data_IF_701733535770
#
_entry.id   IF_701733535770
#
_cell.length_a   1.000
_cell.length_b   1.000
_cell.length_c   1.000
_cell.angle_alpha   90.00
_cell.angle_beta   90.00
_cell.angle_gamma   90.00
#
_symmetry.space_group_name_H-M   'P 1'
#
loop_
_entity.id
_entity.type
_entity.pdbx_description
1 polymer ?
#
# COMPACT_ATOMS: atom_id res chain seq x y z
N UNK A 1 21.34 -5.34 21.02
CA UNK A 1 21.24 -6.50 19.67
C UNK A 1 19.44 -6.03 18.91
N UNK A 2 19.53 -5.14 18.95
CA UNK A 2 18.14 -4.26 17.72
C UNK A 2 18.56 -3.28 17.62
N UNK A 3 19.40 -2.99 16.39
CA UNK A 3 19.67 -2.03 16.18
C UNK A 3 20.61 -2.47 15.16
N UNK A 4 20.61 -2.79 13.62
CA UNK A 4 21.57 -2.80 12.65
C UNK A 4 20.70 -2.53 11.26
N UNK A 5 19.47 -2.98 11.16
CA UNK A 5 18.73 -3.84 9.95
C UNK A 5 18.64 -2.85 9.16
N UNK A 6 18.14 -1.94 9.36
CA UNK A 6 17.47 -0.57 8.77
C UNK A 6 17.82 0.53 7.55
N UNK A 7 19.05 0.74 7.41
CA UNK A 7 19.25 1.90 6.83
C UNK A 7 20.60 1.22 5.64
N UNK A 8 20.95 0.33 5.14
CA UNK A 8 22.33 -0.07 4.73
C UNK A 8 21.61 -0.41 2.86
N UNK A 9 20.25 -0.34 2.29
CA UNK A 9 20.02 -1.49 0.97
C UNK A 9 19.41 -0.65 0.57
N UNK A 10 19.25 0.64 0.49
CA UNK A 10 18.27 1.60 -0.55
C UNK A 10 18.75 1.92 -1.79
N UNK A 11 20.02 1.10 -2.08
CA UNK A 11 20.42 1.06 -3.52
C UNK A 11 20.41 -0.15 -3.88
N UNK A 12 20.01 -0.67 -4.65
CA UNK A 12 19.87 -1.93 -5.95
C UNK A 12 18.54 -2.39 -5.35
N UNK A 13 18.06 -2.51 -6.17
CA UNK A 13 16.65 -3.05 -7.03
C UNK A 13 16.89 -4.78 -6.90
N UNK A 14 16.90 -5.35 -5.87
CA UNK A 14 16.87 -6.73 -5.48
C UNK A 14 15.88 -7.03 -4.94
N UNK A 15 15.07 -7.12 -4.76
CA UNK A 15 13.32 -7.61 -3.82
C UNK A 15 13.35 -9.60 -4.95
N UNK A 16 13.23 -10.60 -3.91
CA UNK A 16 13.81 -11.22 -4.66
C UNK A 16 11.85 -12.04 -5.41
N UNK A 17 11.96 -11.91 -6.24
CA UNK A 17 10.16 -12.46 -6.88
C UNK A 17 10.86 -13.83 -6.71
N UNK A 18 9.58 -14.52 -6.88
CA UNK A 18 9.35 -15.74 -6.76
C UNK A 18 9.59 -16.45 -7.82
N UNK A 19 10.66 -17.34 -7.54
CA UNK A 19 11.79 -18.23 -8.63
C UNK A 19 10.90 -19.20 -9.73
N UNK A 20 10.26 -18.34 -10.98
CA UNK A 20 9.40 -19.01 -12.08
C UNK A 20 10.87 -19.19 -13.08
N UNK A 21 10.40 -20.13 -13.93
CA UNK A 21 11.65 -21.18 -14.77
C UNK A 21 12.30 -20.31 -15.56
N UNK A 22 13.97 -20.40 -15.58
CA UNK A 22 14.53 -20.04 -16.73
C UNK A 22 14.19 -19.81 -17.89
N UNK A 23 14.09 -19.34 -19.02
CA UNK A 23 14.08 -19.50 -19.83
C UNK A 23 13.29 -18.44 -20.88
N UNK A 24 14.31 -18.03 -21.52
CA UNK A 24 14.00 -16.31 -22.68
C UNK A 24 14.05 -14.77 -22.01
N UNK A 25 15.07 -14.39 -22.26
CA UNK A 25 14.76 -12.90 -22.16
C UNK A 25 14.00 -11.92 -23.54
N UNK A 26 13.09 -11.78 -23.02
CA UNK A 26 12.00 -10.36 -23.96
C UNK A 26 12.35 -8.70 -23.30
N UNK A 27 12.65 -8.58 -24.29
CA UNK A 27 13.00 -6.83 -24.03
C UNK A 27 11.95 -6.12 -22.92
N UNK A 28 12.85 -5.33 -21.75
CA UNK A 28 12.24 -4.88 -21.12
C UNK A 28 12.07 -2.95 -21.91
N UNK A 29 10.64 -3.17 -22.31
CA UNK A 29 10.28 -1.48 -22.79
C UNK A 29 10.38 -1.08 -21.48
N UNK A 30 10.66 0.29 -21.56
CA UNK A 30 10.34 1.45 -21.04
C UNK A 30 9.16 2.16 -21.29
N UNK A 31 8.44 2.74 -20.40
CA UNK A 31 6.82 3.25 -21.02
C UNK A 31 7.46 4.13 -19.94
N UNK A 32 7.82 5.17 -21.12
CA UNK A 32 7.46 6.95 -20.93
C UNK A 32 6.42 7.46 -21.51
N UNK A 33 5.34 8.00 -20.33
CA UNK A 33 4.66 8.38 -20.34
C UNK A 33 3.00 7.41 -20.39
N UNK A 34 2.72 7.08 -19.57
CA UNK A 34 1.54 6.56 -18.66
C UNK A 34 0.75 7.13 -18.22
N UNK A 35 -0.28 8.07 -19.36
CA UNK A 35 -1.44 8.94 -18.95
C UNK A 35 -3.12 7.77 -18.27
N UNK A 36 -2.42 8.50 -16.78
CA UNK A 36 -3.73 7.45 -15.86
C UNK A 36 -4.88 7.69 -16.07
N UNK A 37 -5.82 7.15 -16.64
CA UNK A 37 -7.38 7.42 -17.14
C UNK A 37 -7.49 6.90 -15.94
N UNK A 38 -8.27 7.30 -14.81
CA UNK A 38 -9.43 6.65 -13.82
C UNK A 38 -9.77 5.22 -14.01
N UNK A 39 -8.68 4.10 -13.54
CA UNK A 39 -9.02 2.82 -13.47
C UNK A 39 -8.17 1.89 -13.19
N UNK A 40 -7.67 1.70 -12.05
CA UNK A 40 -6.91 0.90 -11.39
C UNK A 40 -6.18 0.02 -12.53
N UNK A 41 -5.24 0.06 -12.75
CA UNK A 41 -4.73 -0.57 -14.10
C UNK A 41 -4.68 -2.03 -13.19
N UNK A 42 -5.68 -2.54 -13.09
CA UNK A 42 -5.52 -4.12 -12.58
C UNK A 42 -4.57 -5.20 -13.94
N UNK A 43 -4.04 -4.88 -15.09
CA UNK A 43 -3.05 -5.41 -15.73
C UNK A 43 -1.95 -5.69 -15.19
N UNK A 44 -1.58 -5.13 -14.25
CA UNK A 44 -0.06 -5.22 -13.32
C UNK A 44 -0.48 -6.53 -12.52
N UNK A 45 -1.77 -7.34 -12.63
CA UNK A 45 -2.36 -8.15 -12.03
C UNK A 45 -3.09 -9.68 -12.45
N UNK A 46 -2.63 -9.18 -14.25
CA UNK A 46 -3.69 -9.48 -15.40
C UNK A 46 -3.39 -11.06 -15.87
N UNK A 47 -2.18 -11.44 -15.37
CA UNK A 47 -2.11 -13.08 -16.16
C UNK A 47 -3.04 -14.13 -15.59
N UNK A 48 -3.28 -14.05 -13.91
CA UNK A 48 -3.51 -14.66 -13.01
C UNK A 48 -5.39 -14.56 -12.90
N UNK A 49 -5.80 -13.75 -13.06
CA UNK A 49 -7.23 -13.21 -12.54
C UNK A 49 -7.94 -12.77 -13.90
N UNK A 50 -8.29 -13.60 -14.99
CA UNK A 50 -8.97 -13.70 -15.65
C UNK A 50 -10.27 -14.46 -15.34
N UNK A 51 -10.44 -14.84 -14.07
CA UNK A 51 -12.11 -15.97 -13.70
C UNK A 51 -12.06 -15.69 -12.27
N UNK A 52 -11.46 -14.12 -11.61
CA UNK A 52 -12.11 -13.64 -10.55
C UNK A 52 -13.31 -12.41 -10.79
N UNK A 53 -14.47 -12.80 -10.70
CA UNK A 53 -15.45 -11.74 -11.29
C UNK A 53 -15.08 -10.11 -10.19
N UNK A 54 -15.47 -9.47 -11.04
CA UNK A 54 -15.08 -7.90 -10.28
C UNK A 54 -15.73 -7.76 -9.15
N UNK A 55 -16.40 -8.16 -9.13
CA UNK A 55 -17.85 -8.01 -8.29
C UNK A 55 -17.08 -8.75 -7.00
N UNK A 56 -16.86 -9.90 -6.94
CA UNK A 56 -15.79 -10.80 -5.85
C UNK A 56 -14.86 -9.75 -4.84
N UNK A 57 -14.03 -9.17 -5.83
CA UNK A 57 -12.71 -8.57 -5.54
C UNK A 57 -13.32 -6.97 -5.14
N UNK A 58 -14.55 -6.10 -5.15
CA UNK A 58 -14.90 -5.42 -4.70
C UNK A 58 -16.00 -5.91 -3.28
N UNK A 59 -16.71 -6.86 -2.96
CA UNK A 59 -16.50 -7.62 -1.63
C UNK A 59 -16.15 -7.64 -0.96
N UNK A 60 -14.36 -8.27 -1.13
CA UNK A 60 -13.34 -8.69 -0.91
C UNK A 60 -12.97 -6.99 0.42
N UNK A 61 -12.98 -6.27 -0.54
CA UNK A 61 -12.60 -4.96 -0.31
C UNK A 61 -13.55 -4.24 0.63
N UNK A 62 -15.03 -4.57 0.44
CA UNK A 62 -15.45 -4.39 1.64
C UNK A 62 -15.57 -4.79 2.89
N UNK A 63 -15.54 -5.77 2.87
CA UNK A 63 -15.17 -7.11 3.50
C UNK A 63 -13.93 -6.27 4.84
N UNK A 64 -12.93 -6.19 4.14
CA UNK A 64 -11.73 -5.36 4.84
C UNK A 64 -11.88 -4.03 5.27
N UNK A 65 -12.88 -2.90 4.78
CA UNK A 65 -12.66 -1.43 4.67
C UNK A 65 -13.86 -1.93 6.04
N UNK A 66 -14.64 -3.07 6.64
CA UNK A 66 -15.64 -3.21 7.51
C UNK A 66 -14.59 -3.26 8.90
N UNK A 67 -13.58 -4.41 8.80
CA UNK A 67 -12.64 -5.13 9.80
C UNK A 67 -11.88 -3.92 10.26
N UNK A 68 -11.42 -3.32 9.28
CA UNK A 68 -10.51 -1.38 9.74
C UNK A 68 -11.50 -0.80 10.76
N UNK A 69 -12.67 -0.61 9.79
CA UNK A 69 -13.48 0.41 10.99
C UNK A 69 -14.23 -0.13 12.12
N UNK A 70 -13.83 -1.69 12.16
CA UNK A 70 -14.23 -2.36 13.52
C UNK A 70 -12.87 -2.15 14.39
N UNK A 71 -11.64 -1.78 14.12
CA UNK A 71 -10.26 -1.74 14.80
C UNK A 71 -9.84 0.08 15.52
N UNK A 72 -10.16 0.56 14.20
CA UNK A 72 -10.11 2.22 14.41
C UNK A 72 -11.17 2.76 14.38
N UNK A 73 -12.58 2.80 14.39
CA UNK A 73 -13.76 3.61 13.88
C UNK A 73 -14.18 3.94 12.13
N UNK A 74 -15.00 4.25 12.08
CA UNK A 74 -15.48 4.70 10.69
C UNK A 74 -14.93 5.41 10.74
N UNK A 75 -14.84 6.93 11.05
CA UNK A 75 -13.83 8.19 10.85
C UNK A 75 -12.35 8.02 10.64
N UNK A 76 -11.99 6.63 10.57
CA UNK A 76 -10.43 6.37 10.62
C UNK A 76 -10.14 5.40 9.29
N UNK A 77 -10.72 5.33 8.88
CA UNK A 77 -10.59 4.72 7.63
C UNK A 77 -11.24 5.18 6.19
N UNK A 78 -9.95 5.83 5.54
CA UNK A 78 -10.60 6.71 4.28
C UNK A 78 -10.71 5.30 3.30
N UNK A 79 -11.43 5.18 2.08
CA UNK A 79 -11.52 4.20 0.98
C UNK A 79 -11.99 5.06 -0.14
N UNK A 80 -13.21 6.20 0.00
CA UNK A 80 -13.79 7.23 -1.25
C UNK A 80 -11.96 7.84 -2.07
N UNK A 81 -12.47 7.19 -3.66
CA UNK A 81 -11.49 7.84 -4.32
C UNK A 81 -10.65 9.42 -4.52
N UNK A 82 -11.82 10.07 -4.06
CA UNK A 82 -11.78 11.79 -3.74
C UNK A 82 -11.16 11.98 -2.78
N UNK A 83 -10.96 11.22 -1.53
CA UNK A 83 -10.34 11.26 -0.53
C UNK A 83 -9.15 10.81 -0.48
N UNK A 84 -8.79 10.00 -1.57
CA UNK A 84 -7.65 8.77 -1.42
C UNK A 84 -6.43 9.90 -1.74
N UNK A 85 -6.57 11.04 -2.86
CA UNK A 85 -5.61 11.76 -3.26
C UNK A 85 -4.76 12.23 -3.04
N UNK A 86 -5.59 12.69 -1.83
CA UNK A 86 -4.58 13.62 -0.39
C UNK A 86 -2.96 12.39 -0.09
N UNK A 87 -2.97 11.10 -0.18
CA UNK A 87 -2.38 10.19 0.08
C UNK A 87 -1.29 9.62 -1.33
N UNK A 88 -1.86 10.12 -2.09
CA UNK A 88 -1.02 9.49 -3.94
C UNK A 88 0.61 9.71 -3.64
N UNK A 89 0.95 10.88 -3.41
CA UNK A 89 2.05 11.33 -3.11
C UNK A 89 2.87 11.84 -1.35
N UNK A 90 4.32 11.95 -1.85
CA UNK A 90 4.83 12.49 -0.58
C UNK A 90 5.67 13.30 -1.28
N UNK A 91 6.75 14.41 -0.69
CA UNK A 91 7.78 15.30 -1.22
C UNK A 91 8.28 14.78 -2.37
N UNK A 92 8.34 13.27 -2.84
CA UNK A 92 9.24 12.73 -4.18
C UNK A 92 8.02 13.23 -5.45
N UNK A 93 8.49 12.53 -6.62
CA UNK A 93 8.13 12.64 -7.91
C UNK A 93 7.36 11.73 -8.12
N UNK A 94 6.93 10.85 -7.16
CA UNK A 94 6.34 9.46 -7.58
C UNK A 94 5.22 9.94 -6.66
N UNK A 95 4.17 8.94 -7.54
CA UNK A 95 2.51 8.98 -7.47
C UNK A 95 2.07 7.75 -7.33
N UNK A 96 1.64 7.07 -6.53
CA UNK A 96 0.07 5.91 -6.72
C UNK A 96 -0.50 6.19 -5.66
N UNK A 97 -1.42 5.41 -6.27
CA UNK A 97 -3.38 5.55 -5.75
C UNK A 97 -3.29 4.39 -4.22
N UNK A 98 -3.30 4.40 -3.43
CA UNK A 98 -4.03 3.98 -2.21
C UNK A 98 -5.30 3.02 -2.42
N UNK A 99 -5.40 1.57 -1.84
CA UNK A 99 -7.07 1.21 -2.03
C UNK A 99 -7.35 1.64 -0.89
N UNK A 100 -6.87 2.37 0.08
CA UNK A 100 -7.50 2.40 1.61
C UNK A 100 -6.30 3.13 2.29
N UNK A 101 -6.90 4.08 3.07
CA UNK A 101 -5.79 4.39 4.11
C UNK A 101 -6.66 4.18 5.30
N UNK A 102 -5.61 3.46 6.35
CA UNK A 102 -5.64 3.51 7.96
C UNK A 102 -4.91 4.71 8.90
N UNK A 103 -6.08 5.36 10.11
CA UNK A 103 -5.65 6.35 10.90
C UNK A 103 -5.62 5.65 12.32
N UNK A 104 -4.79 4.81 12.69
CA UNK A 104 -4.67 4.53 14.26
C UNK A 104 -4.63 5.40 15.08
N UNK A 105 -4.42 5.15 16.73
CA UNK A 105 -4.33 5.86 17.76
C UNK A 105 -3.25 4.90 18.85
N UNK A 106 -3.32 4.34 18.38
CA UNK A 106 -2.68 3.29 19.51
C UNK A 106 -1.76 1.87 18.65
N UNK A 107 -1.18 1.53 19.81
CA UNK A 107 -0.11 0.34 19.05
C UNK A 107 -0.86 -0.85 19.05
N UNK A 108 -2.34 -1.29 19.60
CA UNK A 108 -2.34 -1.89 19.61
C UNK A 108 -3.43 -2.44 18.24
N UNK A 109 -4.03 -1.04 17.91
CA UNK A 109 -4.89 -0.89 16.79
C UNK A 109 -3.75 -0.99 15.54
N UNK A 110 -2.90 -0.60 15.73
CA UNK A 110 -2.12 -0.72 14.79
C UNK A 110 -1.34 -2.51 14.55
N UNK A 111 -1.42 -2.94 15.56
CA UNK A 111 -1.13 -4.59 15.70
C UNK A 111 -1.70 -4.87 14.95
N UNK A 112 -3.12 -5.20 15.30
CA UNK A 112 -4.17 -5.56 14.65
C UNK A 112 -4.26 -4.96 13.05
N UNK A 113 -3.71 -4.17 12.83
CA UNK A 113 -4.36 -3.73 10.94
C UNK A 113 -3.32 -4.44 10.63
N UNK A 114 -1.91 -4.57 11.12
CA UNK A 114 -1.15 -5.47 10.65
C UNK A 114 -1.16 -7.16 10.33
N UNK A 115 -1.77 -7.76 11.48
CA UNK A 115 -2.50 -8.63 11.13
C UNK A 115 -3.25 -9.06 10.48
N UNK A 116 -4.20 -8.38 10.16
CA UNK A 116 -5.37 -8.12 8.91
C UNK A 116 -4.95 -8.23 7.70
N UNK A 117 -4.28 -7.17 7.17
CA UNK A 117 -3.05 -6.84 6.49
C UNK A 117 -2.35 -8.35 5.88
N UNK A 118 -1.66 -8.72 7.02
CA UNK A 118 -0.92 -9.91 6.55
C UNK A 118 -2.37 -11.27 6.20
N UNK A 119 -3.42 -11.22 7.23
CA UNK A 119 -4.03 -12.38 6.33
C UNK A 119 -4.84 -12.49 5.21
N UNK A 120 -4.86 -11.08 4.40
CA UNK A 120 -5.37 -11.02 3.41
C UNK A 120 -4.42 -10.81 2.47
N UNK A 121 -2.92 -10.99 2.67
CA UNK A 121 -1.87 -10.26 1.84
C UNK A 121 -2.12 -9.01 1.57
N UNK A 122 -2.54 -8.34 1.95
CA UNK A 122 -2.12 -6.70 1.41
C UNK A 122 -1.55 -6.37 1.71
N UNK A 123 -0.31 -5.66 1.12
CA UNK A 123 0.50 -4.57 1.23
C UNK A 123 0.33 -3.15 1.88
N UNK A 124 0.92 -3.00 2.80
CA UNK A 124 0.88 -2.14 3.81
C UNK A 124 1.96 -1.05 3.26
N UNK A 125 2.00 0.59 3.42
CA UNK A 125 3.13 1.63 3.62
C UNK A 125 2.78 2.44 5.18
N UNK A 126 3.76 2.54 5.83
CA UNK A 126 3.31 3.63 6.80
C UNK A 126 4.17 4.90 6.21
N UNK A 127 2.92 5.81 6.72
CA UNK A 127 3.21 7.02 6.32
C UNK A 127 2.96 8.07 7.85
N UNK A 128 3.74 8.92 7.86
CA UNK A 128 3.75 9.92 8.98
C UNK A 128 3.25 10.85 8.21
N UNK A 129 3.80 12.18 8.05
CA UNK A 129 3.34 13.41 7.33
C UNK A 129 3.32 13.41 5.96
N UNK A 130 4.06 12.57 5.32
CA UNK A 130 4.24 12.12 3.85
C UNK A 130 5.11 13.59 3.32
N UNK A 131 5.65 13.78 3.79
CA UNK A 131 6.69 15.01 3.69
C UNK A 131 7.94 14.50 3.20
N UNK A 132 8.30 13.17 2.89
CA UNK A 132 10.02 12.49 2.39
C UNK A 132 10.33 12.31 0.82
N UNK A 133 11.16 13.11 0.62
CA UNK A 133 11.18 13.05 -0.71
C UNK A 133 11.94 11.86 -1.46
N UNK A 134 11.87 10.78 -1.01
CA UNK A 134 12.57 9.04 -1.38
C UNK A 134 11.29 8.32 -2.00
N UNK A 135 9.88 8.71 -1.71
CA UNK A 135 8.84 7.95 -2.58
C UNK A 135 8.52 6.73 -1.19
N UNK A 136 9.24 6.74 -0.08
CA UNK A 136 8.83 6.13 1.42
C UNK A 136 7.51 5.75 1.61
N UNK A 137 6.53 7.13 1.51
CA UNK A 137 5.38 7.03 1.82
C UNK A 137 4.51 7.27 0.84
N UNK A 138 4.51 6.36 -0.40
CA UNK A 138 3.67 6.20 -1.26
C UNK A 138 3.76 4.91 -1.94
N UNK A 139 2.03 4.42 -2.10
CA UNK A 139 1.75 3.18 -2.05
C UNK A 139 1.81 2.83 -3.46
N UNK A 140 2.93 2.51 -3.89
CA UNK A 140 3.57 1.73 -5.30
C UNK A 140 2.84 0.72 -5.72
N UNK A 141 2.32 0.00 -5.02
CA UNK A 141 1.47 -1.89 -4.96
C UNK A 141 0.40 -1.38 -4.78
N UNK A 142 0.02 -0.34 -4.34
CA UNK A 142 -1.39 0.37 -3.78
C UNK A 142 -1.40 -0.56 -2.44
N UNK A 143 -3.22 -1.39 -2.26
CA UNK A 143 -2.61 -1.83 -0.82
C UNK A 143 -3.07 -0.54 0.17
N UNK A 144 -2.98 -0.78 1.36
CA UNK A 144 -3.35 0.03 2.68
C UNK A 144 -2.40 1.13 3.10
N UNK A 145 -2.57 2.38 3.14
CA UNK A 145 -1.82 3.10 3.75
C UNK A 145 -2.11 3.58 5.23
N UNK A 146 -0.78 3.07 6.02
CA UNK A 146 -1.07 3.57 7.68
C UNK A 146 -0.77 4.93 7.99
N UNK A 147 -1.40 5.47 8.45
CA UNK A 147 -1.15 7.38 8.49
C UNK A 147 -1.08 7.35 10.46
N UNK A 148 -0.04 7.48 10.70
CA UNK A 148 0.75 7.44 11.97
C UNK A 148 0.31 8.71 13.14
N UNK A 149 0.08 9.75 12.00
CA UNK A 149 -0.45 10.88 12.02
C UNK A 149 -1.19 11.44 13.48
N UNK A 150 -1.77 10.56 14.11
CA UNK A 150 -2.71 10.46 15.43
C UNK A 150 -2.22 10.50 16.50
N UNK A 151 -0.89 9.57 16.29
CA UNK A 151 -0.36 8.88 17.54
C UNK A 151 0.71 9.98 17.95
N UNK A 152 0.05 10.87 18.58
CA UNK A 152 1.10 12.05 18.94
C UNK A 152 1.22 11.90 20.58
N UNK A 153 1.10 10.75 21.15
CA UNK A 153 1.61 10.94 22.82
C UNK A 153 2.90 11.02 23.20
N UNK A 154 3.57 11.80 23.73
CA UNK A 154 5.14 11.78 24.50
C UNK A 154 4.96 10.67 25.77
N UNK A 155 5.58 9.57 25.69
CA UNK A 155 5.86 9.07 26.80
C UNK A 155 7.11 8.89 27.58
N UNK A 156 6.75 9.63 29.05
CA UNK A 156 8.16 10.00 29.78
C UNK A 156 8.21 8.76 31.03
#
# INVERSE_FOLDING_TARGET
MWLDIAVSRCRDSDFPLPIGRRGQAESFATPSSIHYHNSVDYRIFSTAIRGIELATIDSLKLDIIRELQGIVGDDYVVYKPEDLIVYEYDGSADKAMPAIVVIPDTAEQVSEIMKLARANEVPIVARGAGTGVSGGAVAQVGGIVLSLTRMTRILE
#
